data_IF_254681787340
#
_entry.id   IF_254681787340
#
_cell.length_a   1.000
_cell.length_b   1.000
_cell.length_c   1.000
_cell.angle_alpha   90.00
_cell.angle_beta   90.00
_cell.angle_gamma   90.00
#
_symmetry.space_group_name_H-M   'P 1'
#
loop_
_entity.id
_entity.type
_entity.pdbx_description
1 polymer ?
#
# COMPACT_ATOMS: atom_id res chain seq x y z
N UNK A 1 -21.45 19.33 -4.84
CA UNK A 1 -19.79 19.05 -4.72
C UNK A 1 -19.26 18.58 -5.83
N UNK A 2 -18.13 19.22 -6.61
CA UNK A 2 -17.53 18.84 -7.69
C UNK A 2 -15.92 18.36 -6.90
N UNK A 3 -15.69 16.79 -7.10
CA UNK A 3 -14.72 15.99 -6.00
C UNK A 3 -13.58 16.96 -7.00
N UNK A 4 -12.67 18.17 -6.55
CA UNK A 4 -11.34 18.85 -7.14
C UNK A 4 -10.60 17.63 -6.13
N UNK A 5 -9.03 17.70 -6.81
CA UNK A 5 -8.46 16.26 -6.35
C UNK A 5 -8.01 15.30 -7.25
N UNK A 6 -8.31 15.24 -8.29
CA UNK A 6 -8.30 13.81 -9.12
C UNK A 6 -7.84 14.38 -10.75
N UNK A 7 -6.87 13.10 -11.34
CA UNK A 7 -6.18 13.61 -12.06
C UNK A 7 -7.34 13.91 -13.65
N UNK A 8 -8.64 13.08 -13.75
CA UNK A 8 -9.59 13.27 -14.34
C UNK A 8 -11.17 13.34 -13.74
N UNK A 9 -12.09 14.04 -13.72
CA UNK A 9 -13.59 14.73 -13.46
C UNK A 9 -14.04 14.01 -13.94
N UNK A 10 -13.99 13.24 -15.37
CA UNK A 10 -15.12 13.04 -16.08
C UNK A 10 -15.42 12.05 -16.15
N UNK A 11 -16.95 11.07 -15.54
CA UNK A 11 -17.63 9.77 -15.62
C UNK A 11 -19.17 9.89 -16.30
N UNK A 12 -19.36 9.39 -17.14
CA UNK A 12 -20.36 9.37 -17.43
C UNK A 12 -21.68 8.53 -17.10
N UNK A 13 -23.08 9.63 -17.32
CA UNK A 13 -24.22 8.54 -16.39
C UNK A 13 -25.08 8.27 -17.54
N UNK A 14 -25.75 7.05 -16.92
CA UNK A 14 -26.54 6.38 -17.65
C UNK A 14 -28.24 7.27 -17.96
N UNK A 15 -27.88 7.33 -19.01
CA UNK A 15 -29.61 7.93 -19.79
C UNK A 15 -30.69 6.89 -19.57
N UNK A 16 -31.58 7.91 -19.26
CA UNK A 16 -33.17 7.00 -19.22
C UNK A 16 -34.29 6.53 -20.07
N UNK A 17 -34.70 5.44 -19.98
CA UNK A 17 -35.42 5.06 -21.34
C UNK A 17 -36.82 5.67 -21.24
N UNK A 18 -36.33 6.06 -22.84
CA UNK A 18 -38.22 6.56 -23.42
C UNK A 18 -39.36 5.27 -23.33
N UNK A 19 -40.39 5.17 -22.72
CA UNK A 19 -41.70 5.24 -22.34
C UNK A 19 -42.01 4.51 -20.88
N UNK A 20 -42.98 5.23 -20.27
CA UNK A 20 -43.12 3.79 -18.95
C UNK A 20 -42.58 4.21 -17.83
N UNK A 21 -43.90 4.26 -16.62
CA UNK A 21 -43.65 5.16 -15.26
C UNK A 21 -42.99 3.69 -14.33
N UNK A 22 -41.27 4.06 -14.90
CA UNK A 22 -40.51 3.00 -14.24
C UNK A 22 -39.38 3.40 -13.62
N UNK A 23 -39.74 3.11 -12.03
CA UNK A 23 -38.75 3.85 -11.12
C UNK A 23 -37.76 3.06 -11.09
N UNK A 24 -36.64 3.79 -11.26
CA UNK A 24 -35.27 2.79 -11.74
C UNK A 24 -34.96 3.39 -9.96
N UNK A 25 -34.78 2.69 -9.13
CA UNK A 25 -33.56 3.20 -8.19
C UNK A 25 -32.41 2.68 -8.52
N UNK A 26 -31.30 3.81 -8.43
CA UNK A 26 -29.80 3.55 -8.44
C UNK A 26 -28.82 3.73 -7.76
N UNK A 27 -28.20 3.42 -6.85
CA UNK A 27 -27.03 4.06 -6.08
C UNK A 27 -26.18 4.10 -6.88
N UNK A 28 -25.63 5.20 -7.20
CA UNK A 28 -24.41 5.68 -7.98
C UNK A 28 -23.33 5.25 -6.54
N UNK A 29 -22.49 4.50 -5.95
CA UNK A 29 -21.13 4.92 -5.23
C UNK A 29 -20.37 5.21 -6.09
N UNK A 30 -19.99 6.21 -6.15
CA UNK A 30 -18.45 6.94 -6.25
C UNK A 30 -17.47 6.78 -5.65
N UNK A 31 -16.76 5.61 -5.67
CA UNK A 31 -15.63 5.11 -4.59
C UNK A 31 -13.90 5.55 -5.40
N UNK A 32 -13.44 6.59 -5.55
CA UNK A 32 -12.30 6.91 -5.98
C UNK A 32 -10.59 6.29 -4.79
N UNK A 33 -10.08 5.87 -5.70
CA UNK A 33 -9.16 5.80 -4.67
C UNK A 33 -7.38 5.56 -5.46
N UNK A 34 -6.77 6.25 -5.01
CA UNK A 34 -5.46 6.92 -5.60
C UNK A 34 -4.71 6.30 -4.08
N UNK A 35 -3.39 5.45 -5.12
CA UNK A 35 -2.42 5.10 -3.71
C UNK A 35 -0.95 5.27 -4.94
N UNK A 36 0.15 5.50 -4.06
CA UNK A 36 1.15 6.08 -4.40
C UNK A 36 1.89 4.45 -3.20
N UNK A 37 2.99 4.35 -3.48
CA UNK A 37 4.08 3.42 -2.89
C UNK A 37 5.49 3.24 -3.60
N UNK A 38 6.18 3.07 -2.46
CA UNK A 38 7.73 2.74 -2.92
C UNK A 38 8.22 2.12 -1.77
N UNK A 39 9.32 0.91 -2.42
CA UNK A 39 10.20 0.22 -1.28
C UNK A 39 11.62 0.49 -1.89
N UNK A 40 12.37 0.63 -0.88
CA UNK A 40 13.29 0.23 -0.82
C UNK A 40 14.09 -1.43 0.10
N UNK A 41 15.12 -1.59 -0.90
CA UNK A 41 15.52 -3.00 0.27
C UNK A 41 17.39 -2.38 0.15
N UNK A 42 17.73 -2.52 1.12
CA UNK A 42 19.43 -2.43 1.20
C UNK A 42 19.87 -4.17 1.90
N UNK A 43 20.85 -4.50 1.02
CA UNK A 43 21.85 -5.94 1.86
C UNK A 43 22.95 -5.59 1.64
N UNK A 44 23.88 -5.39 2.91
CA UNK A 44 24.75 -5.62 3.07
C UNK A 44 25.48 -6.98 3.23
N UNK A 45 26.41 -7.53 2.68
CA UNK A 45 27.16 -8.69 2.10
C UNK A 45 26.51 -10.19 2.46
N UNK A 46 25.19 -10.16 2.25
CA UNK A 46 24.07 -11.11 3.11
C UNK A 46 23.92 -11.22 4.39
N UNK A 47 24.47 -10.45 5.56
CA UNK A 47 24.44 -10.44 6.59
C UNK A 47 23.81 -8.86 7.48
N UNK A 48 23.33 -8.50 6.80
CA UNK A 48 22.64 -7.07 7.03
C UNK A 48 21.52 -6.61 5.92
N UNK A 49 20.24 -7.01 6.16
CA UNK A 49 18.76 -6.32 5.38
C UNK A 49 18.44 -5.36 5.98
N UNK A 50 17.95 -4.53 5.20
CA UNK A 50 17.23 -3.40 5.80
C UNK A 50 16.41 -3.11 4.47
N UNK A 51 14.92 -2.97 5.14
CA UNK A 51 13.85 -2.70 4.24
C UNK A 51 12.87 -1.34 4.35
N UNK A 52 12.74 -0.35 4.03
CA UNK A 52 11.97 0.94 3.81
C UNK A 52 10.78 0.85 2.74
N UNK A 53 9.50 0.88 3.75
CA UNK A 53 8.40 0.96 2.42
C UNK A 53 7.96 2.19 3.13
N UNK A 54 6.99 2.88 1.57
CA UNK A 54 6.35 4.25 2.60
C UNK A 54 4.76 3.73 0.96
N UNK A 55 3.86 4.19 1.95
CA UNK A 55 2.89 4.12 1.16
C UNK A 55 1.79 4.75 1.66
N UNK A 56 1.47 5.98 0.43
CA UNK A 56 0.30 7.26 0.68
C UNK A 56 -0.77 6.71 -0.19
N UNK A 57 -2.11 6.47 0.54
CA UNK A 57 -3.20 5.89 -0.07
C UNK A 57 -4.08 7.34 0.86
N UNK A 58 -5.06 7.47 -1.07
CA UNK A 58 -5.83 8.55 -0.75
C UNK A 58 -7.39 7.71 -1.58
N UNK A 59 -8.53 7.60 -0.41
CA UNK A 59 -9.86 7.37 -0.54
C UNK A 59 -10.91 8.30 -0.61
N UNK A 60 -12.12 8.44 -1.56
CA UNK A 60 -12.99 9.50 -1.50
C UNK A 60 -14.19 9.21 -0.25
N UNK A 61 -13.89 8.20 0.42
CA UNK A 61 -14.68 8.02 2.00
C UNK A 61 -13.68 8.65 3.01
N UNK A 62 -12.35 9.31 2.60
CA UNK A 62 -12.21 9.98 3.93
C UNK A 62 -12.31 11.32 3.85
N UNK A 63 -12.52 12.01 4.82
CA UNK A 63 -13.26 13.26 4.67
C UNK A 63 -12.18 14.39 3.87
N UNK A 64 -12.66 15.30 3.33
CA UNK A 64 -12.26 16.28 2.30
C UNK A 64 -10.93 17.05 2.87
N UNK A 65 -10.92 17.13 4.15
CA UNK A 65 -9.16 17.77 5.03
C UNK A 65 -8.10 17.01 5.29
N UNK A 66 -8.73 15.54 5.32
CA UNK A 66 -7.74 14.52 5.41
C UNK A 66 -8.36 13.26 4.40
N UNK A 67 -7.84 13.88 2.78
CA UNK A 67 -8.24 12.52 1.74
C UNK A 67 -7.05 11.37 2.08
N UNK A 68 -6.17 11.60 2.07
CA UNK A 68 -4.59 11.09 2.26
C UNK A 68 -4.31 10.48 3.72
N UNK A 69 -3.70 9.13 3.88
CA UNK A 69 -3.56 8.13 4.91
C UNK A 69 -1.69 8.50 4.54
N UNK A 70 -0.71 8.24 5.55
CA UNK A 70 0.46 7.88 4.86
C UNK A 70 1.24 6.64 5.95
N UNK A 71 1.36 5.71 5.26
CA UNK A 71 2.33 4.05 5.85
C UNK A 71 2.90 3.88 5.97
N UNK A 72 4.02 4.46 6.90
CA UNK A 72 5.28 3.63 6.52
C UNK A 72 5.60 2.67 7.27
N UNK A 73 6.66 1.60 6.66
CA UNK A 73 6.85 0.47 7.51
C UNK A 73 8.81 0.42 7.48
N UNK A 74 9.15 -0.15 8.23
CA UNK A 74 10.19 -0.29 8.30
C UNK A 74 10.93 -1.98 9.02
N UNK A 75 11.60 -2.62 8.46
CA UNK A 75 12.11 -4.08 8.88
C UNK A 75 13.78 -4.24 8.35
N UNK A 76 14.44 -4.87 9.64
CA UNK A 76 15.83 -5.24 9.92
C UNK A 76 15.60 -6.76 9.78
N UNK A 77 17.00 -7.14 9.49
CA UNK A 77 17.16 -8.65 8.93
C UNK A 77 18.92 -8.43 9.64
N UNK A 78 19.12 -9.59 10.17
CA UNK A 78 20.50 -10.12 10.56
C UNK A 78 20.62 -11.53 10.19
N UNK A 79 21.24 -12.24 9.38
CA UNK A 79 21.51 -13.11 9.40
C UNK A 79 22.64 -13.41 9.48
N UNK A 80 22.85 -14.59 11.38
CA UNK A 80 23.72 -14.59 12.23
C UNK A 80 25.01 -15.76 11.52
N UNK A 81 23.99 -16.82 10.84
CA UNK A 81 25.07 -17.99 10.26
C UNK A 81 25.53 -17.50 9.20
N UNK A 82 25.64 -16.09 8.85
CA UNK A 82 27.07 -15.72 7.88
C UNK A 82 28.09 -15.44 8.48
N UNK A 83 27.70 -14.67 9.80
CA UNK A 83 29.35 -14.03 10.62
C UNK A 83 30.39 -14.92 10.17
N UNK A 84 31.56 -14.45 10.81
CA UNK A 84 32.46 -15.32 10.49
C UNK A 84 33.09 -15.90 12.16
N UNK A 85 32.18 -15.09 13.22
CA UNK A 85 31.73 -16.00 14.48
C UNK A 85 31.18 -17.56 14.68
N UNK A 86 30.57 -17.36 13.76
CA UNK A 86 29.02 -18.12 13.83
C UNK A 86 29.51 -19.74 13.27
N UNK A 87 29.64 -20.62 14.06
CA UNK A 87 30.10 -21.91 13.88
C UNK A 87 29.62 -22.91 12.69
N UNK A 88 30.30 -23.49 11.33
CA UNK A 88 30.07 -23.77 9.96
C UNK A 88 29.39 -25.34 10.51
N UNK A 89 29.72 -25.93 11.83
CA UNK A 89 29.61 -27.34 11.88
C UNK A 89 28.13 -27.21 12.70
N UNK A 90 27.61 -26.10 13.20
CA UNK A 90 26.82 -26.16 14.28
C UNK A 90 25.67 -26.91 13.68
N UNK A 91 24.50 -27.53 14.21
CA UNK A 91 23.60 -28.47 14.10
C UNK A 91 22.36 -27.33 13.45
N UNK A 92 22.59 -26.08 13.38
CA UNK A 92 21.74 -25.14 12.64
C UNK A 92 22.22 -24.64 11.73
N UNK A 93 22.14 -25.02 10.19
CA UNK A 93 22.31 -24.42 9.33
C UNK A 93 22.00 -22.85 8.94
N UNK A 94 21.10 -22.39 9.31
CA UNK A 94 20.68 -20.69 8.90
C UNK A 94 20.22 -20.55 10.37
N UNK A 95 20.43 -19.72 10.49
CA UNK A 95 19.87 -18.79 12.28
C UNK A 95 19.84 -17.22 11.20
N UNK A 96 18.53 -16.60 11.55
CA UNK A 96 18.45 -15.45 10.72
C UNK A 96 17.47 -14.76 11.77
N UNK A 97 17.89 -13.41 12.55
CA UNK A 97 16.95 -12.49 13.05
C UNK A 97 16.13 -11.69 12.48
N UNK A 98 14.91 -11.25 12.65
CA UNK A 98 13.73 -9.94 11.66
C UNK A 98 13.62 -8.96 12.66
N UNK A 99 13.56 -8.25 12.41
CA UNK A 99 12.14 -7.11 13.62
C UNK A 99 11.73 -6.40 12.47
N UNK A 100 10.75 -5.90 12.51
CA UNK A 100 9.93 -4.77 11.18
C UNK A 100 8.80 -3.94 12.36
N UNK A 101 8.44 -3.01 11.94
CA UNK A 101 7.48 -1.74 12.30
C UNK A 101 6.37 -1.71 11.14
#
# INVERSE_FOLDING_TARGET
>A
DVAAGFLDPSFDTVDAGIGGTVYGDGEKYKYNRASFFGRVNYNYDNRYLIQATMRYDGSSKFGVNNRWGCFPSVAVGWSISEEAFYPKDFFINSLKFRASW
#
